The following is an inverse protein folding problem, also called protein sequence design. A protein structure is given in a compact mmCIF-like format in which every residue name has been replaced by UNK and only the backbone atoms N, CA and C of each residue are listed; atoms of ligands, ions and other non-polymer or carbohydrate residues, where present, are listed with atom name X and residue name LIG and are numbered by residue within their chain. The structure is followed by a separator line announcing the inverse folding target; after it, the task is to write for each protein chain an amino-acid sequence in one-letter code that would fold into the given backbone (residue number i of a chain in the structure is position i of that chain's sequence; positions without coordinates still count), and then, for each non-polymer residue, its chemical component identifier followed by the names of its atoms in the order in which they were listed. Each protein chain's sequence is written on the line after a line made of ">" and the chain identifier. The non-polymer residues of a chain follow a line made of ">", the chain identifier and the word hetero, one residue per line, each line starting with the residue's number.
data_IF_204977048529
#
_entry.id   IF_204977048529
#
_cell.length_a   1.000
_cell.length_b   1.000
_cell.length_c   1.000
_cell.angle_alpha   90.00
_cell.angle_beta   90.00
_cell.angle_gamma   90.00
#
_symmetry.space_group_name_H-M   'P 1'
#
loop_
_entity.id
_entity.type
_entity.pdbx_description
1 polymer ?
#
# COMPACT_ATOMS: atom_id res chain seq x y z
N UNK A 1 35.77 -32.86 0.67
CA UNK A 1 35.38 -32.90 -1.21
C UNK A 1 35.38 -30.93 -0.48
N UNK A 2 35.91 -30.05 -0.21
CA UNK A 2 36.91 -29.84 -1.43
C UNK A 2 36.36 -29.34 -3.06
N UNK A 3 36.76 -28.44 -3.11
CA UNK A 3 36.19 -27.60 -4.76
C UNK A 3 34.89 -27.04 -4.63
N UNK A 4 34.32 -25.72 -5.70
CA UNK A 4 35.47 -25.08 -6.32
C UNK A 4 34.71 -23.63 -6.06
N UNK A 5 35.38 -22.25 -6.27
CA UNK A 5 35.06 -20.99 -6.09
C UNK A 5 35.22 -20.68 -7.89
N UNK A 6 34.51 -20.07 -8.73
CA UNK A 6 35.30 -18.91 -9.44
C UNK A 6 34.59 -17.96 -9.13
N UNK A 7 35.13 -16.65 -8.51
CA UNK A 7 36.60 -16.10 -9.66
C UNK A 7 35.32 -14.77 -10.31
N UNK A 8 35.85 -13.76 -9.76
CA UNK A 8 35.79 -12.15 -10.03
C UNK A 8 35.60 -12.05 -11.86
N UNK A 9 35.40 -11.05 -12.33
CA UNK A 9 35.99 -10.36 -13.28
C UNK A 9 35.17 -8.73 -13.61
N UNK A 10 36.39 -7.85 -13.12
CA UNK A 10 36.55 -6.54 -13.40
C UNK A 10 35.64 -6.23 -14.71
N UNK A 11 35.44 -4.83 -15.48
CA UNK A 11 35.57 -3.66 -16.28
C UNK A 11 34.50 -3.46 -17.19
N UNK A 12 33.86 -2.01 -16.85
CA UNK A 12 35.07 -0.88 -16.95
C UNK A 12 34.31 0.60 -17.47
N UNK A 13 34.93 1.56 -16.72
CA UNK A 13 34.50 3.10 -17.67
C UNK A 13 33.31 3.08 -18.58
N UNK A 14 32.55 3.69 -19.12
CA UNK A 14 32.94 5.57 -18.84
C UNK A 14 31.39 6.19 -19.43
N UNK A 15 32.06 7.62 -18.72
CA UNK A 15 31.03 9.02 -19.00
C UNK A 15 30.82 9.10 -20.51
N UNK A 16 29.26 9.82 -20.77
CA UNK A 16 29.36 10.60 -21.13
C UNK A 16 27.68 11.51 -21.03
N UNK A 17 28.19 13.38 -20.94
CA UNK A 17 27.32 14.14 -20.43
C UNK A 17 27.08 14.90 -21.84
N UNK A 18 25.06 15.06 -22.26
CA UNK A 18 25.24 15.46 -23.07
C UNK A 18 24.03 17.26 -22.44
N UNK A 19 24.59 18.62 -22.38
CA UNK A 19 24.26 19.32 -21.96
C UNK A 19 23.29 19.98 -23.73
N UNK A 20 21.90 19.80 -24.09
CA UNK A 20 21.39 20.49 -25.47
C UNK A 20 20.98 21.51 -25.09
N UNK A 21 21.15 22.87 -25.25
CA UNK A 21 20.33 24.68 -25.13
C UNK A 21 19.85 24.70 -26.47
N UNK A 22 18.92 25.35 -26.18
CA UNK A 22 18.62 26.45 -27.23
C UNK A 22 18.13 26.39 -28.78
N UNK A 23 16.59 26.48 -29.57
CA UNK A 23 16.57 27.36 -30.61
C UNK A 23 15.40 28.35 -30.15
N UNK A 24 15.43 29.59 -30.16
CA UNK A 24 13.78 30.48 -30.27
C UNK A 24 13.71 30.75 -31.61
N UNK A 25 12.94 30.23 -32.46
CA UNK A 25 12.48 31.35 -33.70
C UNK A 25 11.18 32.43 -33.29
N UNK A 26 11.55 33.50 -34.62
CA UNK A 26 11.42 34.96 -34.23
C UNK A 26 10.02 35.03 -34.56
N UNK A 27 9.50 36.71 -33.88
CA UNK A 27 8.58 37.27 -33.88
C UNK A 27 7.85 37.85 -35.80
N UNK A 28 6.82 37.59 -35.45
CA UNK A 28 6.38 38.63 -37.01
C UNK A 28 4.76 39.19 -36.52
N UNK A 29 4.22 40.27 -37.03
CA UNK A 29 3.71 41.17 -36.58
C UNK A 29 2.57 41.36 -37.28
N UNK A 30 1.20 41.61 -36.57
CA UNK A 30 0.21 42.15 -37.02
C UNK A 30 -0.82 41.91 -37.84
N UNK A 31 -2.44 42.07 -37.91
CA UNK A 31 -3.01 43.35 -37.84
C UNK A 31 -4.09 43.46 -36.41
N UNK A 32 -4.62 44.26 -36.06
CA UNK A 32 -6.11 45.22 -35.63
C UNK A 32 -6.97 45.26 -36.42
N UNK A 33 -8.09 44.44 -35.65
CA UNK A 33 -9.22 45.39 -35.88
C UNK A 33 -10.54 45.33 -34.41
N UNK A 34 -10.58 46.44 -33.75
CA UNK A 34 -11.96 46.63 -33.02
C UNK A 34 -12.65 46.20 -31.58
N UNK A 35 -12.74 47.21 -30.76
CA UNK A 35 -12.96 46.85 -29.38
C UNK A 35 -14.76 45.97 -29.45
N UNK A 36 -14.93 45.06 -28.68
CA UNK A 36 -16.16 44.29 -28.15
C UNK A 36 -15.78 44.62 -26.78
N UNK A 37 -17.41 44.81 -26.37
CA UNK A 37 -17.54 45.09 -25.30
C UNK A 37 -17.56 43.98 -23.79
N UNK A 38 -17.03 44.30 -22.61
CA UNK A 38 -16.93 44.13 -21.54
C UNK A 38 -17.76 43.26 -20.76
N UNK A 39 -18.15 42.00 -20.97
CA UNK A 39 -18.42 40.94 -19.93
C UNK A 39 -17.63 40.26 -19.23
N UNK A 40 -17.93 41.02 -17.91
CA UNK A 40 -17.59 40.76 -16.30
C UNK A 40 -17.87 39.12 -16.43
N UNK A 41 -16.98 37.91 -17.07
CA UNK A 41 -17.25 36.42 -16.70
C UNK A 41 -16.66 36.51 -15.36
N UNK A 42 -17.47 36.38 -14.38
CA UNK A 42 -16.61 36.04 -12.86
C UNK A 42 -16.72 34.48 -13.06
N UNK A 43 -15.14 34.24 -13.33
CA UNK A 43 -14.92 32.56 -13.48
C UNK A 43 -15.03 32.11 -11.98
N UNK A 44 -15.41 31.17 -11.44
CA UNK A 44 -15.08 30.75 -10.25
C UNK A 44 -13.76 29.93 -10.69
N UNK A 45 -12.99 30.42 -9.13
CA UNK A 45 -11.94 29.87 -9.68
C UNK A 45 -12.06 28.80 -8.41
N UNK A 46 -12.29 27.37 -8.99
CA UNK A 46 -12.37 26.19 -8.70
C UNK A 46 -10.92 26.19 -7.89
N UNK A 47 -10.59 26.48 -6.55
CA UNK A 47 -10.17 26.17 -5.65
C UNK A 47 -9.89 24.84 -5.39
N UNK A 48 -8.84 23.57 -5.94
CA UNK A 48 -8.80 22.24 -5.54
C UNK A 48 -8.94 22.41 -4.04
N UNK A 49 -9.89 21.94 -3.63
CA UNK A 49 -9.89 21.90 -1.68
C UNK A 49 -9.19 20.40 -1.90
N UNK A 50 -8.13 20.73 -1.41
CA UNK A 50 -7.04 20.07 -0.86
C UNK A 50 -7.50 19.69 0.92
N UNK A 51 -8.32 18.84 1.01
CA UNK A 51 -8.82 18.54 2.10
C UNK A 51 -9.22 17.36 3.00
N UNK A 52 -7.49 16.43 2.20
CA UNK A 52 -7.24 15.02 2.90
C UNK A 52 -5.98 15.88 3.52
N UNK A 53 -6.45 16.32 4.61
CA UNK A 53 -5.22 16.16 5.75
C UNK A 53 -4.52 14.66 5.42
N UNK A 54 -3.62 14.57 4.59
CA UNK A 54 -2.97 13.47 4.61
C UNK A 54 -2.05 13.41 6.41
N UNK A 55 -2.94 12.85 6.72
CA UNK A 55 -1.87 12.48 8.14
C UNK A 55 -0.69 11.22 7.76
N UNK A 56 0.52 11.58 8.05
CA UNK A 56 1.65 10.59 7.58
C UNK A 56 1.88 9.53 7.96
N UNK A 57 0.61 8.54 8.94
CA UNK A 57 0.10 7.76 9.29
C UNK A 57 -0.22 6.64 8.02
N UNK A 58 0.91 5.91 7.67
CA UNK A 58 0.72 5.05 6.44
C UNK A 58 -0.39 4.54 6.80
N UNK A 59 -2.08 4.61 6.22
CA UNK A 59 -3.09 3.52 6.21
C UNK A 59 -2.97 2.18 5.95
N UNK A 60 -3.95 1.65 6.44
CA UNK A 60 -3.71 0.26 5.09
C UNK A 60 -4.97 0.29 4.24
N UNK A 61 -4.48 1.17 3.42
CA UNK A 61 -4.86 1.44 1.82
C UNK A 61 -5.62 0.28 0.69
N UNK A 62 -6.31 1.01 0.35
CA UNK A 62 -6.99 0.53 -0.62
C UNK A 62 -5.91 -0.94 -1.46
N UNK A 63 -4.75 -0.86 -1.60
CA UNK A 63 -3.99 -1.55 -2.83
C UNK A 63 -2.73 -1.95 -1.29
N UNK A 64 -2.90 -1.25 -0.06
CA UNK A 64 -1.75 -1.49 0.52
C UNK A 64 -1.57 -0.40 1.29
N UNK A 65 -0.31 -0.57 1.91
CA UNK A 65 0.57 0.42 2.60
C UNK A 65 1.76 1.45 2.22
N UNK A 66 1.64 2.70 2.25
CA UNK A 66 2.38 3.63 1.49
C UNK A 66 3.31 3.49 0.13
N UNK A 67 3.95 2.42 -0.52
CA UNK A 67 4.36 1.78 -1.55
C UNK A 67 4.65 0.80 -1.61
N UNK A 68 4.25 -0.14 -0.41
CA UNK A 68 3.78 -1.50 -0.27
C UNK A 68 2.78 -2.07 -0.84
N UNK A 69 2.30 -2.46 -1.82
CA UNK A 69 0.94 -2.56 -2.27
C UNK A 69 1.08 -4.52 -2.95
N UNK A 70 -0.30 -4.81 -2.50
CA UNK A 70 -1.05 -6.22 -3.05
C UNK A 70 -0.15 -6.53 -4.69
N UNK A 71 0.07 -7.93 -4.59
CA UNK A 71 0.68 -8.18 -6.29
C UNK A 71 1.75 -7.76 -6.32
N UNK A 72 2.73 -7.56 -5.45
CA UNK A 72 4.02 -7.31 -5.58
C UNK A 72 4.67 -8.52 -5.07
N UNK A 73 5.92 -9.26 -6.12
CA UNK A 73 6.99 -10.07 -5.76
C UNK A 73 7.58 -9.47 -4.60
N UNK A 74 8.33 -10.74 -3.60
CA UNK A 74 9.49 -10.17 -3.04
C UNK A 74 10.27 -8.97 -3.39
N UNK A 75 10.91 -9.00 -4.26
CA UNK A 75 11.86 -8.32 -4.76
C UNK A 75 11.67 -7.17 -4.98
N UNK A 76 10.06 -6.67 -5.59
CA UNK A 76 9.53 -5.44 -5.05
C UNK A 76 9.24 -4.92 -4.12
N UNK A 77 8.77 -5.79 -3.30
CA UNK A 77 8.26 -5.45 -1.86
C UNK A 77 9.70 -4.79 -1.05
N UNK A 78 10.97 -5.97 -1.50
CA UNK A 78 12.30 -4.92 -0.62
C UNK A 78 12.22 -3.41 -1.39
N UNK A 79 11.97 -3.18 -2.50
CA UNK A 79 12.92 -2.08 -3.46
C UNK A 79 11.57 -0.98 -2.69
N UNK A 80 9.96 -0.75 -2.07
CA UNK A 80 9.28 -0.25 -0.98
C UNK A 80 10.28 0.11 0.13
N UNK A 81 11.54 -0.47 0.75
CA UNK A 81 11.46 0.09 2.11
C UNK A 81 10.62 -0.05 3.18
N UNK A 82 9.55 -0.85 3.18
CA UNK A 82 8.56 -0.43 3.41
C UNK A 82 8.01 -1.87 4.00
N UNK A 83 9.21 -3.06 4.27
CA UNK A 83 9.43 -4.20 3.95
C UNK A 83 10.70 -4.80 4.85
N UNK A 84 10.62 -5.92 5.92
CA UNK A 84 11.76 -6.20 6.67
C UNK A 84 11.49 -8.08 6.54
N UNK A 85 12.54 -8.14 7.12
CA UNK A 85 13.00 -9.98 7.33
C UNK A 85 12.71 -10.92 5.55
N UNK A 86 11.97 -10.23 4.36
CA UNK A 86 12.00 -10.91 3.65
C UNK A 86 13.34 -11.43 3.27
N UNK A 87 13.21 -12.98 2.83
CA UNK A 87 14.29 -13.64 2.80
C UNK A 87 14.17 -14.88 1.12
N UNK A 88 14.47 -15.29 0.24
CA UNK A 88 14.40 -15.95 -1.13
C UNK A 88 13.50 -14.92 -1.62
N UNK A 89 12.94 -16.23 -2.75
CA UNK A 89 12.44 -15.22 -3.77
C UNK A 89 10.99 -15.84 -3.76
N UNK A 90 10.54 -17.48 -3.58
CA UNK A 90 9.40 -17.84 -3.48
C UNK A 90 8.34 -17.29 -2.76
N UNK A 91 7.09 -17.53 -2.70
CA UNK A 91 6.00 -17.27 -1.56
C UNK A 91 5.82 -18.45 -0.52
N UNK A 92 5.55 -17.89 0.54
CA UNK A 92 5.49 -19.18 1.73
C UNK A 92 4.34 -18.99 2.56
N UNK A 93 3.32 -17.75 1.99
CA UNK A 93 2.25 -18.01 2.62
C UNK A 93 2.17 -17.94 4.65
N UNK A 94 3.10 -16.56 4.79
CA UNK A 94 3.67 -16.05 6.14
C UNK A 94 4.35 -17.08 6.92
N UNK A 95 5.13 -17.94 6.19
CA UNK A 95 5.94 -18.13 6.89
C UNK A 95 7.32 -17.06 7.24
N UNK A 96 8.37 -17.40 8.09
CA UNK A 96 9.52 -16.44 8.75
C UNK A 96 9.91 -15.39 7.36
N UNK A 97 10.37 -16.37 6.02
CA UNK A 97 11.01 -15.63 5.03
C UNK A 97 9.95 -14.58 4.01
N UNK A 98 8.57 -14.49 4.56
CA UNK A 98 7.62 -13.67 3.89
C UNK A 98 7.69 -11.90 4.10
N UNK A 99 8.26 -12.36 5.49
CA UNK A 99 8.56 -10.53 6.45
C UNK A 99 7.28 -9.88 6.85
N UNK A 100 7.69 -8.59 7.06
CA UNK A 100 7.00 -8.23 7.92
C UNK A 100 6.86 -6.51 7.62
N UNK A 101 5.96 -5.64 7.78
CA UNK A 101 5.78 -4.19 8.06
C UNK A 101 7.11 -3.71 8.54
N UNK A 102 7.72 -2.68 8.02
CA UNK A 102 8.68 -2.01 8.67
C UNK A 102 8.34 -1.30 9.88
N UNK A 103 8.76 -1.15 11.57
CA UNK A 103 8.04 -1.39 12.41
C UNK A 103 6.98 -1.80 13.14
N UNK A 104 6.67 -3.45 12.42
CA UNK A 104 5.88 -4.29 13.43
C UNK A 104 6.72 -4.88 14.26
N UNK A 105 5.91 -4.85 15.55
CA UNK A 105 6.76 -5.27 16.99
C UNK A 105 6.07 -6.58 17.08
N UNK A 106 6.25 -7.76 16.91
CA UNK A 106 5.50 -8.87 16.94
C UNK A 106 5.63 -9.15 18.44
N UNK A 107 4.81 -10.40 19.11
CA UNK A 107 4.95 -10.79 20.72
C UNK A 107 5.55 -12.03 20.20
N UNK A 108 5.28 -12.75 18.94
CA UNK A 108 6.13 -14.18 18.61
C UNK A 108 5.91 -14.05 17.42
N UNK A 109 6.57 -15.25 16.24
CA UNK A 109 6.57 -15.89 15.06
C UNK A 109 5.75 -15.88 14.19
N UNK A 110 4.00 -16.11 15.02
CA UNK A 110 3.00 -16.73 14.92
C UNK A 110 2.38 -15.80 14.63
N UNK A 111 2.24 -14.03 15.64
CA UNK A 111 1.93 -13.07 15.25
C UNK A 111 1.35 -11.95 14.33
N UNK A 112 0.66 -11.52 13.97
CA UNK A 112 -0.15 -11.09 12.17
C UNK A 112 0.27 -9.80 12.28
N UNK A 113 1.35 -9.29 13.61
CA UNK A 113 1.70 -7.75 13.59
C UNK A 113 2.65 -7.29 12.47
N UNK A 114 1.86 -6.68 11.72
CA UNK A 114 2.76 -6.04 10.63
C UNK A 114 2.93 -7.44 9.20
N UNK A 115 2.59 -8.59 9.44
CA UNK A 115 2.90 -10.24 9.30
C UNK A 115 2.74 -10.25 7.42
N UNK A 116 3.44 -9.93 6.16
CA UNK A 116 3.16 -10.34 4.57
C UNK A 116 3.34 -11.90 4.53
N UNK A 117 2.44 -12.29 3.80
CA UNK A 117 2.37 -13.43 2.81
C UNK A 117 2.17 -13.46 1.24
N UNK A 118 3.33 -13.98 0.61
CA UNK A 118 3.16 -14.26 -0.44
C UNK A 118 2.99 -15.37 -0.58
N UNK A 119 2.04 -15.86 -1.29
CA UNK A 119 1.33 -16.41 -2.66
C UNK A 119 2.91 -17.88 -2.85
N UNK A 120 2.44 -18.75 -2.36
CA UNK A 120 2.95 -19.89 -2.57
C UNK A 120 3.11 -20.30 -4.54
N UNK A 121 1.76 -20.05 -4.61
CA UNK A 121 1.60 -20.48 -6.41
C UNK A 121 1.72 -19.39 -6.92
N UNK A 122 1.96 -18.13 -6.58
CA UNK A 122 2.76 -17.22 -7.75
C UNK A 122 3.58 -16.46 -7.50
N UNK A 123 4.14 -16.00 -5.99
CA UNK A 123 4.78 -15.42 -5.48
C UNK A 123 4.84 -13.74 -5.18
N UNK A 124 3.23 -13.61 -5.26
CA UNK A 124 2.78 -12.41 -4.87
C UNK A 124 2.57 -12.11 -4.02
N UNK A 125 2.47 -10.55 -3.35
CA UNK A 125 1.90 -10.60 -2.05
C UNK A 125 0.36 -10.58 -2.26
N UNK A 126 0.12 -11.36 -1.16
CA UNK A 126 -1.58 -11.10 -1.40
C UNK A 126 -2.51 -11.21 0.27
N UNK A 127 -1.52 -10.65 0.86
CA UNK A 127 -1.99 -10.52 2.54
C UNK A 127 -1.17 -9.44 3.51
N UNK A 128 -1.65 -8.20 4.03
CA UNK A 128 -0.93 -6.91 4.65
C UNK A 128 -1.36 -7.46 5.83
N UNK A 129 -0.82 -7.76 6.96
CA UNK A 129 -1.47 -7.70 8.49
C UNK A 129 -0.88 -5.89 8.80
N UNK A 130 -1.79 -5.81 9.73
CA UNK A 130 -1.71 -4.24 10.07
C UNK A 130 -0.68 -4.39 10.88
N UNK A 131 0.20 -2.52 11.54
CA UNK A 131 0.37 -3.16 13.06
C UNK A 131 -0.45 -2.37 13.73
N UNK A 132 -0.11 -2.16 15.13
CA UNK A 132 -0.25 -1.00 15.97
C UNK A 132 -1.04 0.31 15.30
N UNK A 133 0.08 0.65 14.96
CA UNK A 133 0.24 1.68 13.96
C UNK A 133 -0.93 2.21 12.95
N UNK A 134 -1.39 1.35 12.19
CA UNK A 134 -1.87 1.35 10.95
C UNK A 134 -3.22 1.53 11.44
N UNK A 135 -4.15 2.09 10.62
CA UNK A 135 -5.73 1.91 10.52
C UNK A 135 -6.24 2.14 8.76
N UNK A 136 -7.14 1.19 9.16
CA UNK A 136 -8.29 1.79 7.70
C UNK A 136 -8.27 3.04 7.28
N UNK A 137 -8.85 3.39 6.01
CA UNK A 137 -9.32 4.67 5.52
C UNK A 137 -10.30 5.00 6.76
N UNK A 138 -10.98 4.27 7.18
CA UNK A 138 -12.01 4.62 7.94
C UNK A 138 -11.88 4.74 9.47
N UNK A 139 -10.60 4.30 9.17
CA UNK A 139 -10.12 4.49 10.81
C UNK A 139 -10.35 3.61 12.07
N UNK A 140 -10.55 2.11 11.53
CA UNK A 140 -10.38 0.92 12.13
C UNK A 140 -8.89 0.48 12.30
N UNK A 141 -8.29 0.56 13.60
CA UNK A 141 -7.14 -0.26 13.99
C UNK A 141 -6.99 -1.29 14.80
N UNK A 142 -6.30 -2.15 14.89
CA UNK A 142 -6.13 -2.77 16.21
C UNK A 142 -6.34 -2.07 17.19
N UNK A 143 -7.34 -2.86 18.20
CA UNK A 143 -7.83 -2.03 19.47
C UNK A 143 -8.87 -1.43 19.49
N UNK A 144 -9.63 -1.41 18.02
CA UNK A 144 -11.29 -0.77 17.60
C UNK A 144 -12.36 -1.60 18.62
N UNK A 145 -12.79 -0.61 19.21
CA UNK A 145 -13.72 -1.77 19.70
C UNK A 145 -15.10 -2.20 18.65
N UNK A 146 -15.99 -2.73 19.06
CA UNK A 146 -17.26 -3.14 18.37
C UNK A 146 -18.14 -1.95 17.72
N UNK A 147 -18.46 -0.86 18.73
CA UNK A 147 -19.02 0.13 18.16
C UNK A 147 -18.08 1.16 17.05
N UNK A 148 -17.01 0.85 17.44
CA UNK A 148 -16.12 1.79 15.94
C UNK A 148 -15.62 1.06 14.93
N UNK A 149 -15.59 -0.15 14.82
CA UNK A 149 -15.89 -0.92 13.30
C UNK A 149 -17.55 -0.98 13.18
N UNK A 150 -18.47 -0.88 13.56
CA UNK A 150 -19.67 -1.01 13.22
C UNK A 150 -20.04 0.61 12.51
N UNK A 151 -19.51 1.41 12.98
CA UNK A 151 -19.66 3.09 13.04
C UNK A 151 -19.15 2.69 11.84
N UNK A 152 -17.33 2.73 11.32
CA UNK A 152 -17.53 2.37 10.38
C UNK A 152 -17.45 1.51 9.03
N UNK A 153 -18.17 0.64 9.15
CA UNK A 153 -18.54 -0.66 8.38
C UNK A 153 -19.77 -0.80 9.08
N UNK A 154 -21.04 -0.50 8.64
CA UNK A 154 -21.92 -0.59 9.09
C UNK A 154 -22.58 -2.11 8.40
N UNK A 155 -22.47 -2.37 7.69
CA UNK A 155 -22.71 -4.28 7.02
C UNK A 155 -21.72 -5.11 7.86
N UNK A 156 -20.59 -4.63 8.50
CA UNK A 156 -19.34 -5.83 9.03
C UNK A 156 -20.54 -6.36 10.68
N UNK A 157 -20.30 -8.25 10.17
CA UNK A 157 -20.54 -8.82 11.29
C UNK A 157 -19.45 -10.22 11.17
N UNK A 158 -19.12 -10.27 12.28
CA UNK A 158 -18.33 -11.51 12.76
C UNK A 158 -19.10 -12.99 12.62
N UNK A 159 -17.98 -13.92 12.45
CA UNK A 159 -18.52 -15.56 12.79
C UNK A 159 -19.80 -15.70 13.70
N UNK A 160 -19.49 -15.15 14.58
CA UNK A 160 -19.73 -15.30 15.88
C UNK A 160 -20.76 -13.81 16.51
N UNK A 161 -21.12 -13.77 15.69
CA UNK A 161 -22.27 -12.46 15.80
C UNK A 161 -21.50 -10.67 15.79
N UNK A 162 -21.15 -10.56 17.04
CA UNK A 162 -20.54 -9.03 17.60
C UNK A 162 -18.77 -9.75 17.58
N UNK A 163 -18.50 -10.94 17.58
CA UNK A 163 -16.94 -11.31 17.75
C UNK A 163 -16.58 -12.42 16.23
N UNK A 164 -15.60 -12.72 16.76
CA UNK A 164 -15.35 -13.31 15.24
C UNK A 164 -14.41 -12.38 14.36
N UNK A 165 -14.26 -13.59 13.43
CA UNK A 165 -14.15 -12.85 12.23
C UNK A 165 -15.04 -12.00 11.17
N UNK A 166 -14.98 -11.53 10.24
CA UNK A 166 -16.13 -10.85 9.51
C UNK A 166 -14.97 -10.24 8.46
N UNK A 167 -15.92 -9.94 7.22
CA UNK A 167 -14.86 -9.05 6.28
C UNK A 167 -15.65 -8.13 5.70
N UNK A 168 -14.89 -6.85 5.31
CA UNK A 168 -15.47 -5.99 4.64
C UNK A 168 -14.93 -5.44 3.11
N UNK A 169 -15.84 -5.63 2.09
CA UNK A 169 -15.43 -4.56 0.89
C UNK A 169 -14.12 -3.30 1.22
N UNK A 170 -13.38 -3.68 0.20
CA UNK A 170 -12.49 -2.36 0.06
C UNK A 170 -12.84 -1.38 -0.89
N UNK A 171 -13.48 -0.24 -0.14
CA UNK A 171 -13.69 1.32 -1.02
C UNK A 171 -12.44 1.26 -1.93
N UNK A 172 -12.98 1.32 -3.16
CA UNK A 172 -11.98 1.50 -4.59
C UNK A 172 -11.25 0.75 -4.60
N UNK A 173 -11.29 -1.02 -4.39
CA UNK A 173 -10.00 -1.62 -4.95
C UNK A 173 -11.73 -3.07 -4.40
N UNK A 174 -11.98 -3.20 -5.76
CA UNK A 174 -12.96 -4.82 -5.61
C UNK A 174 -12.72 -6.29 -5.44
N UNK A 175 -11.07 -6.15 -5.64
CA UNK A 175 -9.84 -7.21 -5.77
C UNK A 175 -9.81 -7.02 -4.62
N UNK A 176 -10.03 -6.72 -3.53
CA UNK A 176 -9.48 -6.53 -1.93
C UNK A 176 -10.48 -6.72 -0.94
N UNK A 177 -9.98 -7.28 0.40
CA UNK A 177 -11.20 -7.05 1.50
C UNK A 177 -10.66 -6.81 2.13
N UNK A 178 -10.83 -6.51 3.14
CA UNK A 178 -10.18 -6.27 5.05
C UNK A 178 -10.73 -7.62 6.02
N UNK A 179 -10.35 -8.07 6.26
CA UNK A 179 -10.71 -9.17 7.34
C UNK A 179 -9.97 -8.74 8.66
N UNK A 180 -11.29 -8.82 9.71
CA UNK A 180 -11.35 -7.82 11.20
C UNK A 180 -11.26 -8.92 11.74
N UNK A 181 -10.19 -9.32 12.35
CA UNK A 181 -11.21 -10.62 13.87
C UNK A 181 -11.12 -9.44 14.81
N UNK A 182 -12.26 -9.94 15.69
CA UNK A 182 -12.66 -9.36 16.98
C UNK A 182 -13.13 -9.96 18.19
N UNK A 183 -12.28 -9.64 19.15
CA UNK A 183 -12.38 -10.61 20.18
C UNK A 183 -12.38 -9.89 21.78
N UNK A 184 -12.93 -10.17 22.54
CA UNK A 184 -12.96 -9.59 23.65
C UNK A 184 -13.34 -7.93 24.06
N UNK A 185 -14.41 -7.50 22.88
CA UNK A 185 -14.46 -6.53 22.50
C UNK A 185 -14.20 -5.42 21.81
N UNK A 186 -12.96 -5.99 21.09
CA UNK A 186 -11.85 -5.05 20.39
C UNK A 186 -10.92 -6.25 19.16
N UNK A 187 -10.80 -5.00 18.12
CA UNK A 187 -9.99 -5.93 17.23
C UNK A 187 -8.60 -6.34 17.38
N UNK A 188 -8.20 -7.51 17.33
CA UNK A 188 -7.50 -8.32 17.77
C UNK A 188 -6.13 -8.26 16.21
N UNK A 189 -7.30 -8.82 15.16
CA UNK A 189 -6.09 -8.76 14.24
C UNK A 189 -7.10 -7.27 13.22
N UNK A 190 -6.28 -7.18 12.20
CA UNK A 190 -6.48 -6.31 10.86
C UNK A 190 -5.73 -7.20 9.56
N UNK A 191 -6.10 -7.16 8.47
CA UNK A 191 -5.09 -7.41 7.87
C UNK A 191 -6.04 -6.97 5.97
N UNK A 192 -5.39 -6.52 5.19
CA UNK A 192 -5.64 -6.56 3.64
C UNK A 192 -5.51 -7.36 2.80
N UNK A 193 -6.63 -8.03 2.19
CA UNK A 193 -6.40 -9.40 1.28
C UNK A 193 -6.52 -9.07 0.30
N UNK A 194 -6.17 -9.68 -0.74
CA UNK A 194 -6.32 -10.09 -1.97
C UNK A 194 -7.75 -11.16 -2.18
N UNK A 195 -8.39 -10.97 -3.03
CA UNK A 195 -10.06 -11.89 -3.95
C UNK A 195 -9.43 -13.08 -3.85
N UNK A 196 -8.50 -13.30 -4.45
CA UNK A 196 -7.99 -14.77 -5.22
C UNK A 196 -6.79 -15.05 -4.56
N UNK A 197 -6.14 -14.82 -3.02
CA UNK A 197 -5.78 -15.41 -2.16
C UNK A 197 -5.59 -16.92 -2.11
N UNK A 198 -4.56 -17.42 -1.96
CA UNK A 198 -4.38 -19.10 -2.22
C UNK A 198 -3.63 -19.21 -0.44
N UNK A 199 -3.50 -18.18 0.85
CA UNK A 199 -2.72 -18.78 1.72
C UNK A 199 -3.57 -18.46 3.11
N UNK A 200 -3.77 -19.17 4.10
CA UNK A 200 -4.21 -18.83 5.36
C UNK A 200 -3.36 -18.12 6.01
N UNK A 201 -4.08 -17.30 7.10
CA UNK A 201 -3.92 -16.54 8.47
C UNK A 201 -3.46 -17.47 9.43
#
# INVERSE_FOLDING_TARGET
>A
MQLRKPLLTLAGATLALGLSACVVPPVTTAPTPSPQPTTVASSPSVTPSASQSASLEANLGPDGVAALKLGMTKAQAIQTGQATEISGSAGTCGADGDGRLLGAHPADVDDLDGKLFFSATTGQLVIIGATSSIATPEGVHLGSTYAQVKKAYPTWKGSEGKEGVGFVKVTGNAEAFYRIYLDAGQVLELTLQAKDQDCAE
#
